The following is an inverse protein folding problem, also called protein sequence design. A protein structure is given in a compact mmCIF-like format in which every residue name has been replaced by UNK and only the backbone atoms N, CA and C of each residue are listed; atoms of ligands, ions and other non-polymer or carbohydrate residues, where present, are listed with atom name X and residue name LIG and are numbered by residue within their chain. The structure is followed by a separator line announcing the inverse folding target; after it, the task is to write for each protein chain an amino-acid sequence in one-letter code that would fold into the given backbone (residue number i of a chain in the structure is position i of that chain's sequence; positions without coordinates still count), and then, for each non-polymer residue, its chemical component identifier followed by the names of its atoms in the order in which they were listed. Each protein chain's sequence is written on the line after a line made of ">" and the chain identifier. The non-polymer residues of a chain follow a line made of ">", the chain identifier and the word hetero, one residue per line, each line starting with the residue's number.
data_IF_690145602506
#
_entry.id   IF_690145602506
#
_cell.length_a   1.000
_cell.length_b   1.000
_cell.length_c   1.000
_cell.angle_alpha   90.00
_cell.angle_beta   90.00
_cell.angle_gamma   90.00
#
_symmetry.space_group_name_H-M   'P 1'
#
loop_
_entity.id
_entity.type
_entity.pdbx_description
1 polymer ?
#
# COMPACT_ATOMS: atom_id res chain seq x y z
N UNK A 1 -4.41 41.65 -0.54
CA UNK A 1 -3.32 42.23 0.51
C UNK A 1 -3.57 41.00 1.48
N UNK A 2 -2.39 40.61 2.74
CA UNK A 2 -2.90 39.97 3.72
C UNK A 2 -2.11 41.05 4.87
N UNK A 3 -2.64 40.24 5.93
CA UNK A 3 -2.80 41.34 7.52
C UNK A 3 -2.14 40.24 8.43
N UNK A 4 -0.45 40.12 8.59
CA UNK A 4 -0.32 39.29 9.59
C UNK A 4 -0.46 39.92 10.94
N UNK A 5 -0.94 39.09 12.01
CA UNK A 5 -1.29 40.13 13.17
C UNK A 5 -0.01 39.15 14.29
N UNK A 6 0.92 40.02 14.36
CA UNK A 6 1.49 39.20 15.76
C UNK A 6 0.90 39.36 17.08
N UNK A 7 1.21 38.79 17.85
CA UNK A 7 1.14 38.51 19.71
C UNK A 7 1.66 39.51 20.73
N UNK A 8 0.72 40.22 21.59
CA UNK A 8 1.50 41.06 22.24
C UNK A 8 2.14 40.34 23.38
N UNK A 9 2.12 39.16 23.43
CA UNK A 9 2.51 38.17 24.73
C UNK A 9 3.78 37.18 24.29
N UNK A 10 3.67 36.93 22.75
CA UNK A 10 4.62 36.00 22.24
C UNK A 10 5.11 36.55 21.31
N UNK A 11 6.81 35.93 21.54
CA UNK A 11 7.79 36.15 20.29
C UNK A 11 7.78 35.38 19.15
N UNK A 12 6.65 34.72 18.90
CA UNK A 12 6.51 33.71 18.31
C UNK A 12 6.41 33.88 16.46
N UNK A 13 7.46 33.36 15.35
CA UNK A 13 7.14 34.07 13.95
C UNK A 13 5.11 33.83 13.70
N UNK A 14 4.63 34.59 12.64
CA UNK A 14 3.33 34.62 12.56
C UNK A 14 3.55 34.48 11.02
N UNK A 15 3.07 33.41 10.33
CA UNK A 15 3.18 32.98 9.01
C UNK A 15 1.75 33.24 8.30
N UNK A 16 1.66 32.94 7.35
CA UNK A 16 0.46 32.60 6.37
C UNK A 16 0.77 32.16 5.40
N UNK A 17 0.03 31.07 4.40
CA UNK A 17 0.21 30.33 3.33
C UNK A 17 -1.40 31.11 2.32
N UNK A 18 -1.04 31.27 1.03
CA UNK A 18 -1.49 31.27 0.12
C UNK A 18 -1.72 30.73 -1.07
N UNK A 19 -2.78 30.06 -1.30
CA UNK A 19 -3.34 29.74 -2.32
C UNK A 19 -2.74 30.48 -3.92
N UNK A 20 -2.19 30.59 -4.56
CA UNK A 20 -2.22 31.52 -6.10
C UNK A 20 -3.06 30.21 -7.03
N UNK A 21 -3.95 31.15 -7.61
CA UNK A 21 -4.59 30.61 -8.96
C UNK A 21 -3.23 30.02 -9.76
N UNK A 22 -4.04 28.54 -10.79
CA UNK A 22 -3.10 27.94 -10.97
C UNK A 22 -2.47 29.11 -12.31
N UNK A 23 -1.31 29.05 -12.34
CA UNK A 23 -0.44 29.70 -13.51
C UNK A 23 0.13 28.59 -13.68
N UNK A 24 0.57 28.13 -15.25
CA UNK A 24 1.38 26.97 -15.65
C UNK A 24 2.46 27.84 -16.26
N UNK A 25 3.67 27.50 -15.86
CA UNK A 25 4.86 27.91 -16.25
C UNK A 25 5.98 28.44 -15.46
N UNK A 26 6.84 29.28 -16.75
CA UNK A 26 7.81 30.21 -15.39
C UNK A 26 7.54 31.51 -14.88
N UNK A 27 7.36 31.80 -13.43
CA UNK A 27 6.74 32.47 -12.67
C UNK A 27 8.05 33.50 -11.69
N UNK A 28 7.80 34.71 -11.25
CA UNK A 28 8.28 35.02 -10.37
C UNK A 28 7.39 35.64 -9.04
N UNK A 29 7.63 34.97 -8.21
CA UNK A 29 6.45 35.44 -6.85
C UNK A 29 7.45 36.92 -5.97
N UNK A 30 7.39 37.86 -6.24
CA UNK A 30 7.73 38.79 -4.94
C UNK A 30 6.23 39.39 -4.00
N UNK A 31 7.46 39.44 -2.76
CA UNK A 31 6.67 40.05 -1.47
C UNK A 31 7.21 41.43 -1.06
N UNK A 32 6.44 42.37 -0.90
CA UNK A 32 6.99 43.26 -0.15
C UNK A 32 5.99 43.94 0.94
N UNK A 33 6.39 44.48 1.96
CA UNK A 33 5.74 44.94 3.15
C UNK A 33 5.15 46.58 3.03
N UNK A 34 3.90 46.89 3.40
CA UNK A 34 3.37 47.75 3.17
C UNK A 34 3.53 49.02 4.27
N UNK A 35 3.75 48.08 4.95
CA UNK A 35 3.97 49.19 6.77
C UNK A 35 5.27 49.80 6.99
N UNK A 36 5.28 50.86 7.42
CA UNK A 36 6.46 51.47 7.96
C UNK A 36 7.32 50.61 9.10
N UNK A 37 8.37 50.71 8.74
CA UNK A 37 9.30 50.04 9.90
C UNK A 37 8.94 50.46 11.58
N UNK A 38 8.63 49.82 11.98
CA UNK A 38 8.38 50.08 13.28
C UNK A 38 9.63 50.97 14.48
N UNK A 39 9.57 52.61 15.02
CA UNK A 39 10.28 53.37 15.47
C UNK A 39 11.30 52.25 16.81
N UNK A 40 10.89 51.40 17.30
CA UNK A 40 11.28 50.37 18.07
C UNK A 40 12.16 49.64 17.96
N UNK A 41 13.16 49.47 18.32
CA UNK A 41 14.40 48.46 17.98
C UNK A 41 14.39 47.31 19.04
N UNK A 42 13.91 46.75 19.53
CA UNK A 42 13.57 45.35 20.39
C UNK A 42 12.28 44.45 19.38
N UNK A 43 12.09 45.31 18.49
CA UNK A 43 10.80 44.31 17.51
C UNK A 43 11.66 43.70 16.35
N UNK A 44 11.92 42.65 15.80
CA UNK A 44 12.68 42.23 14.40
C UNK A 44 11.48 41.60 13.40
N UNK A 45 11.32 42.86 12.70
CA UNK A 45 10.37 42.97 11.61
C UNK A 45 10.77 42.48 10.40
N UNK A 46 11.25 41.49 10.36
CA UNK A 46 11.63 40.55 8.73
C UNK A 46 10.70 39.58 8.03
N UNK A 47 10.62 40.32 7.27
CA UNK A 47 9.48 39.77 5.96
C UNK A 47 10.45 38.14 5.21
N UNK A 48 10.67 37.11 5.68
CA UNK A 48 11.03 35.65 4.41
C UNK A 48 10.18 35.42 4.15
N UNK A 49 10.21 34.98 2.84
CA UNK A 49 10.06 33.98 2.50
C UNK A 49 10.26 32.44 3.49
N UNK A 50 9.33 31.97 3.69
CA UNK A 50 9.72 30.59 4.07
C UNK A 50 9.61 29.48 3.70
N UNK A 51 8.63 29.30 2.35
CA UNK A 51 8.57 28.40 0.96
C UNK A 51 7.67 28.49 0.07
N UNK A 52 8.49 28.34 -1.41
CA UNK A 52 7.51 28.19 -2.24
C UNK A 52 7.13 26.92 -3.15
N UNK A 53 5.69 26.87 -2.73
CA UNK A 53 4.86 25.44 -3.75
C UNK A 53 5.08 25.45 -4.78
N UNK A 54 5.27 24.56 -5.81
CA UNK A 54 4.83 24.16 -7.17
C UNK A 54 4.23 22.93 -6.82
N UNK A 55 2.73 23.17 -7.51
CA UNK A 55 1.90 21.65 -7.40
C UNK A 55 2.11 21.87 -9.14
N UNK A 56 2.58 20.22 -9.40
CA UNK A 56 2.25 19.44 -10.72
C UNK A 56 1.32 18.75 -10.32
N UNK A 57 0.37 18.08 -11.50
CA UNK A 57 -0.82 17.55 -10.69
C UNK A 57 -0.37 16.37 -11.49
N UNK A 58 -0.33 14.89 -11.00
CA UNK A 58 -0.01 13.86 -10.91
C UNK A 58 -0.57 13.50 -12.36
N UNK A 59 0.41 12.97 -13.57
CA UNK A 59 -0.66 12.53 -14.74
C UNK A 59 -1.78 11.13 -15.03
N UNK A 60 -1.32 10.90 -13.90
CA UNK A 60 -2.59 9.20 -13.44
C UNK A 60 -2.44 9.04 -11.83
N UNK A 61 -3.58 8.81 -11.52
CA UNK A 61 -4.21 8.72 -9.92
C UNK A 61 -4.12 7.03 -10.49
N UNK A 62 -3.96 6.47 -11.28
CA UNK A 62 -3.92 5.00 -11.07
C UNK A 62 -3.02 4.19 -11.85
N UNK A 63 -2.83 3.35 -10.74
CA UNK A 63 -1.27 2.87 -11.11
C UNK A 63 -1.81 1.43 -11.15
N UNK A 64 -1.65 0.57 -12.75
CA UNK A 64 -1.95 -1.01 -12.71
C UNK A 64 -0.83 -1.75 -11.54
N UNK A 65 -1.16 -2.18 -11.11
CA UNK A 65 -0.80 -3.49 -10.25
C UNK A 65 -0.60 -2.91 -9.00
N UNK A 66 -0.67 -1.97 -8.68
CA UNK A 66 0.04 -1.13 -7.18
C UNK A 66 -1.03 -0.54 -6.52
N UNK A 67 -1.26 -0.35 -5.00
CA UNK A 67 -1.84 0.13 -4.01
C UNK A 67 -1.27 1.80 -3.93
N UNK A 68 -2.08 2.69 -4.38
CA UNK A 68 -1.17 3.71 -3.52
C UNK A 68 -2.81 4.32 -2.81
N UNK A 69 -1.37 4.87 -0.90
CA UNK A 69 -1.91 5.11 0.13
C UNK A 69 -1.38 6.20 0.19
N UNK A 70 -2.53 7.55 0.88
CA UNK A 70 -1.93 8.56 1.10
C UNK A 70 -2.72 9.10 2.53
N UNK A 71 -1.38 9.34 3.26
CA UNK A 71 -1.72 9.73 4.55
C UNK A 71 -1.39 11.63 4.67
N UNK A 72 -2.23 11.98 5.23
CA UNK A 72 -1.90 13.94 5.67
C UNK A 72 -2.35 13.35 7.24
N UNK A 73 -0.78 14.17 7.70
CA UNK A 73 -0.97 14.82 9.16
C UNK A 73 -0.69 15.90 9.38
N UNK A 74 -1.97 16.53 10.36
CA UNK A 74 -1.90 18.00 10.36
C UNK A 74 -0.39 18.38 11.78
N UNK A 75 0.05 19.36 11.46
CA UNK A 75 1.23 19.77 12.53
C UNK A 75 0.54 20.08 13.45
N UNK A 76 0.27 19.46 14.44
CA UNK A 76 -0.48 20.08 15.85
C UNK A 76 0.85 19.73 17.07
N UNK A 77 0.66 20.23 18.24
CA UNK A 77 1.96 19.89 19.35
C UNK A 77 2.06 18.60 19.60
N UNK A 78 0.77 17.58 19.43
CA UNK A 78 0.73 16.11 19.50
C UNK A 78 1.28 15.59 18.60
N UNK A 79 0.99 16.19 17.42
CA UNK A 79 1.68 15.64 16.23
C UNK A 79 3.16 15.69 16.15
N UNK A 80 3.45 17.18 16.45
CA UNK A 80 4.94 16.75 16.25
C UNK A 80 5.93 16.51 17.53
N UNK A 81 4.82 15.81 19.04
CA UNK A 81 5.68 15.32 20.04
C UNK A 81 5.71 13.37 19.84
N UNK A 82 5.52 12.88 18.36
CA UNK A 82 5.25 11.31 18.04
C UNK A 82 7.03 11.21 17.92
N UNK A 83 7.89 10.53 18.14
CA UNK A 83 9.26 10.06 17.78
C UNK A 83 9.08 9.28 16.70
N UNK A 84 8.40 8.46 16.46
CA UNK A 84 8.40 7.68 15.43
C UNK A 84 6.42 7.09 14.70
N UNK A 85 5.73 7.76 13.32
CA UNK A 85 4.63 7.58 13.31
C UNK A 85 4.69 5.99 12.55
N UNK A 86 3.84 5.21 12.88
CA UNK A 86 4.03 3.86 12.52
C UNK A 86 2.11 4.27 11.71
N UNK A 87 1.81 3.79 10.34
CA UNK A 87 0.71 3.11 9.98
C UNK A 87 0.62 1.73 9.49
N UNK A 88 -0.43 1.23 9.94
CA UNK A 88 -1.01 -0.27 9.68
C UNK A 88 -1.58 -0.72 8.99
N UNK A 89 -1.78 -1.56 8.31
CA UNK A 89 -2.82 -1.91 7.23
C UNK A 89 -3.48 -3.54 7.28
N UNK A 90 -4.67 -3.65 7.16
CA UNK A 90 -4.78 -4.99 6.86
C UNK A 90 -4.81 -4.88 5.06
N UNK A 91 -4.44 -5.10 4.53
CA UNK A 91 -4.53 -5.39 2.68
C UNK A 91 -4.88 -6.70 2.02
N UNK A 92 -5.91 -6.92 1.60
CA UNK A 92 -5.88 -8.06 0.58
C UNK A 92 -5.86 -7.67 -0.58
N UNK A 93 -4.97 -8.76 -1.35
CA UNK A 93 -4.99 -8.74 -3.24
C UNK A 93 -6.83 -8.63 -3.49
N UNK A 94 -6.75 -7.97 -4.67
CA UNK A 94 -8.11 -8.36 -5.32
C UNK A 94 -7.48 -9.44 -6.50
N UNK A 95 -8.10 -10.66 -6.28
CA UNK A 95 -7.66 -11.99 -7.33
C UNK A 95 -8.58 -12.47 -7.68
N UNK A 96 -9.10 -13.10 -8.69
CA UNK A 96 -9.62 -14.30 -9.06
C UNK A 96 -10.03 -15.19 -8.01
N UNK A 97 -11.08 -15.45 -7.52
CA UNK A 97 -11.69 -16.31 -6.71
C UNK A 97 -12.28 -17.35 -7.44
N UNK A 98 -11.93 -19.27 -6.69
CA UNK A 98 -12.52 -20.23 -7.13
C UNK A 98 -14.30 -20.57 -7.09
N UNK A 99 -15.10 -20.56 -7.99
CA UNK A 99 -16.81 -20.51 -7.47
C UNK A 99 -17.33 -21.24 -8.62
N UNK A 100 -17.80 -22.47 -8.47
CA UNK A 100 -18.77 -23.44 -9.13
C UNK A 100 -17.75 -23.90 -10.51
N UNK A 101 -16.76 -24.37 -9.44
CA UNK A 101 -15.76 -25.09 -10.86
C UNK A 101 -14.84 -24.61 -11.42
N UNK A 102 -15.19 -23.33 -11.50
CA UNK A 102 -13.87 -22.64 -11.99
C UNK A 102 -13.79 -21.03 -11.59
N UNK A 103 -12.49 -20.93 -11.78
CA UNK A 103 -11.97 -19.65 -11.67
C UNK A 103 -12.77 -18.15 -11.81
N UNK A 104 -13.15 -17.27 -11.19
CA UNK A 104 -13.90 -15.90 -11.20
C UNK A 104 -13.02 -14.92 -13.00
N UNK A 105 -13.76 -14.61 -13.53
CA UNK A 105 -13.48 -13.31 -13.79
C UNK A 105 -13.02 -12.16 -13.59
N UNK A 106 -14.16 -11.82 -12.46
CA UNK A 106 -14.09 -10.69 -11.33
C UNK A 106 -12.82 -10.90 -10.19
N UNK A 107 -12.57 -10.02 -10.00
CA UNK A 107 -11.36 -9.58 -8.44
C UNK A 107 -12.60 -9.27 -7.58
N UNK A 108 -12.04 -10.60 -6.45
CA UNK A 108 -12.61 -10.18 -4.95
C UNK A 108 -11.32 -9.96 -4.35
N UNK A 109 -11.74 -8.99 -3.19
CA UNK A 109 -10.29 -9.17 -2.08
C UNK A 109 -10.25 -10.53 -1.31
N UNK A 110 -9.36 -11.44 -1.40
CA UNK A 110 -9.03 -12.71 -0.09
C UNK A 110 -7.64 -12.86 0.45
N UNK A 111 -7.56 -13.26 1.32
CA UNK A 111 -6.52 -13.86 1.46
C UNK A 111 -6.23 -15.39 1.93
N UNK A 112 -6.72 -15.80 0.87
CA UNK A 112 -6.84 -17.07 0.73
C UNK A 112 -5.54 -17.58 -0.25
N UNK A 113 -4.51 -18.60 0.63
CA UNK A 113 -3.40 -19.12 0.06
C UNK A 113 -3.74 -19.76 -1.36
N UNK A 114 -4.95 -20.30 -1.43
CA UNK A 114 -5.35 -21.39 -2.97
C UNK A 114 -5.64 -20.23 -3.65
N UNK A 115 -6.16 -18.91 -3.80
CA UNK A 115 -6.13 -17.55 -4.58
C UNK A 115 -4.63 -17.34 -5.19
N UNK A 116 -3.95 -17.14 -4.03
CA UNK A 116 -2.60 -16.41 -4.28
C UNK A 116 -1.92 -17.40 -5.22
N UNK A 117 -1.96 -18.98 -4.63
CA UNK A 117 -1.33 -20.22 -5.49
C UNK A 117 -1.65 -20.11 -7.43
N UNK A 118 -2.91 -20.13 -7.03
CA UNK A 118 -3.64 -20.15 -8.60
C UNK A 118 -3.07 -19.31 -9.21
N UNK A 119 -3.20 -17.71 -8.81
CA UNK A 119 -2.97 -16.50 -9.42
C UNK A 119 -1.41 -16.53 -9.79
N UNK A 120 -0.65 -17.17 -9.05
CA UNK A 120 0.88 -16.77 -9.13
C UNK A 120 0.90 -18.03 -9.88
N UNK A 121 0.79 -19.61 -9.56
CA UNK A 121 0.52 -20.40 -11.22
C UNK A 121 0.68 -19.32 -12.74
N UNK A 122 -0.62 -18.91 -12.95
CA UNK A 122 -1.39 -18.74 -13.96
C UNK A 122 -0.60 -17.36 -14.84
N UNK A 123 0.47 -16.58 -13.60
CA UNK A 123 1.15 -15.63 -13.43
C UNK A 123 2.21 -15.44 -15.35
N UNK A 124 2.20 -14.89 -15.98
CA UNK A 124 3.15 -14.88 -16.99
C UNK A 124 4.50 -14.20 -16.73
N UNK A 125 5.03 -14.15 -15.40
CA UNK A 125 6.36 -13.46 -15.37
C UNK A 125 6.53 -14.51 -14.32
N UNK A 126 5.83 -15.07 -13.40
CA UNK A 126 5.95 -16.27 -12.24
C UNK A 126 5.83 -17.44 -12.66
N UNK A 127 4.83 -18.15 -12.85
CA UNK A 127 4.91 -19.26 -13.03
C UNK A 127 4.87 -19.87 -14.05
N UNK A 128 4.00 -19.14 -15.24
CA UNK A 128 4.07 -19.41 -16.28
C UNK A 128 3.21 -20.86 -16.74
N UNK A 129 2.20 -21.11 -16.40
CA UNK A 129 1.64 -22.51 -16.18
C UNK A 129 -0.06 -21.85 -16.62
N UNK A 130 -0.29 -23.29 -18.22
CA UNK A 130 -1.89 -22.98 -18.46
C UNK A 130 -2.23 -23.61 -17.21
N UNK A 131 -3.60 -23.22 -17.28
CA UNK A 131 -4.47 -23.93 -16.43
C UNK A 131 -4.88 -25.44 -16.50
N UNK A 132 -4.42 -26.08 -17.22
CA UNK A 132 -4.35 -27.77 -17.44
C UNK A 132 -3.70 -28.07 -16.73
N UNK A 133 -2.46 -27.23 -16.43
CA UNK A 133 -1.08 -27.70 -15.69
C UNK A 133 -1.62 -28.08 -14.09
N UNK A 134 -2.76 -27.43 -13.68
CA UNK A 134 -3.35 -27.07 -12.32
C UNK A 134 -4.52 -27.62 -11.71
N UNK A 135 -4.27 -29.04 -10.93
CA UNK A 135 -5.43 -29.48 -10.24
C UNK A 135 -6.16 -28.41 -9.50
N UNK A 136 -7.34 -27.80 -10.10
CA UNK A 136 -7.87 -26.57 -9.00
C UNK A 136 -8.54 -27.39 -7.66
N UNK A 137 -9.63 -28.19 -8.31
CA UNK A 137 -10.63 -29.31 -7.37
C UNK A 137 -9.56 -29.75 -6.89
N UNK A 138 -8.28 -30.40 -7.20
CA UNK A 138 -7.58 -30.58 -5.57
C UNK A 138 -7.03 -29.73 -4.41
N UNK A 139 -6.69 -28.31 -5.29
CA UNK A 139 -6.15 -27.28 -4.35
C UNK A 139 -7.28 -26.45 -3.72
N UNK A 140 -8.22 -26.55 -4.27
CA UNK A 140 -9.38 -26.18 -3.48
C UNK A 140 -10.15 -26.87 -2.43
N UNK A 141 -10.40 -27.88 -2.71
CA UNK A 141 -10.35 -29.34 -1.93
C UNK A 141 -9.40 -29.31 -0.24
N UNK A 142 -8.20 -28.98 -0.35
CA UNK A 142 -7.22 -29.11 0.59
C UNK A 142 -7.02 -28.01 0.94
N UNK A 143 -7.81 -26.59 0.41
CA UNK A 143 -7.89 -25.32 1.19
C UNK A 143 -9.09 -25.62 2.53
N UNK A 144 -10.62 -26.61 2.04
CA UNK A 144 -11.35 -26.88 2.74
C UNK A 144 -10.63 -27.73 4.06
N UNK A 145 -10.36 -28.57 3.57
CA UNK A 145 -9.66 -29.85 4.03
C UNK A 145 -8.52 -28.99 5.79
N UNK A 146 -7.91 -27.77 5.36
CA UNK A 146 -7.33 -26.83 6.50
C UNK A 146 -7.82 -26.17 7.29
N UNK A 147 -8.85 -25.46 6.29
CA UNK A 147 -10.12 -25.25 7.22
C UNK A 147 -10.97 -25.37 8.16
N UNK A 148 -11.35 -26.67 8.00
CA UNK A 148 -12.24 -27.47 8.55
C UNK A 148 -11.08 -28.53 9.98
N UNK A 149 -10.07 -28.45 9.44
CA UNK A 149 -9.01 -29.12 10.65
C UNK A 149 -8.99 -27.79 11.43
N UNK A 150 -8.65 -26.89 11.18
CA UNK A 150 -8.17 -25.86 12.37
C UNK A 150 -9.41 -25.27 12.82
N UNK A 151 -10.66 -25.32 12.10
CA UNK A 151 -11.89 -24.89 12.62
C UNK A 151 -11.65 -23.07 12.04
N UNK A 152 -11.15 -23.17 11.28
CA UNK A 152 -10.31 -21.07 10.80
C UNK A 152 -10.45 -21.02 9.67
N UNK A 153 -11.17 -20.36 9.04
CA UNK A 153 -10.04 -20.16 7.56
C UNK A 153 -8.78 -18.95 7.78
N UNK A 154 -8.43 -18.69 8.95
CA UNK A 154 -7.20 -17.49 9.30
C UNK A 154 -5.76 -19.03 8.89
N UNK A 155 -6.59 -20.01 9.26
CA UNK A 155 -5.51 -21.01 9.18
C UNK A 155 -4.82 -21.33 8.16
N UNK A 156 -5.94 -21.29 6.48
CA UNK A 156 -5.68 -21.06 5.02
C UNK A 156 -5.34 -20.06 4.46
N UNK A 157 -4.85 -18.58 5.27
CA UNK A 157 -4.60 -17.11 4.78
C UNK A 157 -2.84 -17.05 4.63
N UNK A 158 -2.52 -17.05 3.25
CA UNK A 158 -1.50 -16.25 3.07
C UNK A 158 -1.34 -14.84 3.33
N UNK A 159 -0.27 -14.73 4.49
CA UNK A 159 0.14 -13.53 5.17
C UNK A 159 1.46 -12.83 5.05
N UNK A 160 2.06 -13.22 3.72
CA UNK A 160 3.79 -13.27 3.59
C UNK A 160 4.10 -12.37 2.44
N UNK A 161 4.61 -11.64 2.47
CA UNK A 161 4.87 -10.72 1.55
C UNK A 161 6.50 -10.97 0.27
N UNK A 162 6.14 -11.59 -0.64
CA UNK A 162 7.49 -12.09 -1.74
C UNK A 162 7.54 -10.47 -2.14
N UNK A 163 9.10 -10.07 -1.77
CA UNK A 163 9.92 -9.36 -2.12
C UNK A 163 11.26 -9.37 -3.07
N UNK A 164 11.59 -10.97 -3.15
CA UNK A 164 13.17 -11.37 -3.86
C UNK A 164 12.89 -11.95 -5.22
N UNK A 165 13.30 -10.84 -5.51
CA UNK A 165 13.40 -11.39 -7.65
C UNK A 165 13.93 -12.40 -8.06
N UNK A 166 15.03 -12.93 -7.08
CA UNK A 166 15.59 -14.01 -7.22
C UNK A 166 14.68 -15.36 -7.23
N UNK A 167 14.09 -15.52 -6.17
CA UNK A 167 13.09 -16.88 -6.57
C UNK A 167 12.35 -17.67 -7.24
N UNK A 168 12.77 -18.49 -7.35
CA UNK A 168 12.55 -19.24 -8.50
C UNK A 168 11.05 -19.83 -8.10
N UNK A 169 9.45 -19.85 -9.17
CA UNK A 169 8.54 -20.60 -8.91
C UNK A 169 8.18 -21.06 -8.34
N UNK A 170 8.77 -22.30 -8.44
CA UNK A 170 9.12 -23.73 -7.32
C UNK A 170 9.44 -23.67 -5.90
N UNK A 171 10.17 -22.77 -5.34
CA UNK A 171 10.96 -21.94 -4.24
C UNK A 171 9.64 -21.29 -3.69
N UNK A 172 9.00 -20.06 -4.42
CA UNK A 172 7.31 -19.54 -4.36
C UNK A 172 6.36 -20.54 -3.78
N UNK A 173 6.11 -21.57 -4.71
CA UNK A 173 5.08 -22.82 -3.93
C UNK A 173 5.50 -23.07 -3.18
N UNK A 174 6.48 -23.50 -3.01
CA UNK A 174 7.19 -24.55 -1.34
C UNK A 174 7.00 -22.92 0.18
N UNK A 175 7.59 -22.14 -0.58
CA UNK A 175 7.47 -20.87 0.39
C UNK A 175 5.68 -20.70 1.14
N UNK A 176 5.13 -21.03 0.01
CA UNK A 176 3.55 -20.37 0.57
C UNK A 176 2.60 -21.88 0.98
N UNK A 177 2.95 -23.14 0.25
CA UNK A 177 2.79 -24.11 0.72
C UNK A 177 2.95 -24.58 2.33
N UNK A 178 4.71 -24.73 2.71
CA UNK A 178 4.71 -24.25 4.33
C UNK A 178 4.20 -23.67 5.10
N UNK A 179 3.89 -22.14 4.87
CA UNK A 179 3.55 -21.51 5.75
C UNK A 179 1.54 -22.00 6.03
N UNK A 180 0.75 -22.65 5.06
CA UNK A 180 -0.09 -23.39 5.09
C UNK A 180 -0.19 -24.90 5.51
N UNK A 181 0.79 -25.67 6.51
CA UNK A 181 1.12 -26.94 6.13
C UNK A 181 1.12 -27.90 4.92
N UNK A 182 1.10 -27.70 3.55
CA UNK A 182 1.10 -28.37 2.91
C UNK A 182 2.09 -28.56 1.88
N UNK A 183 2.25 -29.53 1.29
CA UNK A 183 3.11 -30.23 0.24
C UNK A 183 2.63 -29.71 -0.94
N UNK A 184 3.54 -29.07 -2.12
CA UNK A 184 3.41 -29.45 -3.08
C UNK A 184 4.12 -30.52 -3.91
N UNK A 185 3.06 -31.33 -5.01
CA UNK A 185 3.80 -32.07 -5.67
C UNK A 185 3.11 -31.93 -7.01
N UNK A 186 3.52 -32.68 -8.05
CA UNK A 186 3.13 -33.24 -9.62
C UNK A 186 2.79 -34.08 -9.49
N UNK A 187 1.65 -34.57 -10.48
CA UNK A 187 1.05 -35.78 -10.86
C UNK A 187 0.43 -35.98 -11.68
N UNK A 188 0.61 -36.53 -13.04
CA UNK A 188 0.53 -36.82 -14.52
C UNK A 188 0.16 -34.82 -15.11
N UNK A 189 1.20 -34.80 -14.72
CA UNK A 189 1.48 -32.79 -15.10
C UNK A 189 1.02 -31.70 -14.28
N UNK A 190 0.20 -32.03 -13.52
CA UNK A 190 -0.95 -31.22 -12.83
C UNK A 190 0.26 -30.75 -10.95
N UNK A 191 -0.35 -29.65 -10.80
CA UNK A 191 1.03 -29.19 -9.72
C UNK A 191 -0.65 -29.33 -8.68
N UNK A 192 -0.38 -30.08 -7.60
CA UNK A 192 -1.17 -30.90 -6.34
C UNK A 192 -0.65 -30.54 -5.07
N UNK A 193 -1.77 -30.31 -4.13
CA UNK A 193 -1.58 -29.93 -2.80
C UNK A 193 -1.64 -31.19 -1.66
N UNK A 194 -0.84 -31.61 -0.88
CA UNK A 194 -1.48 -32.43 0.16
C UNK A 194 -0.99 -32.02 1.30
N UNK A 195 -2.16 -31.71 2.08
CA UNK A 195 -2.19 -31.63 3.62
C UNK A 195 -1.69 -32.23 4.33
N UNK A 196 -0.50 -31.84 5.43
CA UNK A 196 0.15 -32.99 6.65
C UNK A 196 -0.42 -32.56 7.63
N UNK A 197 -1.35 -33.73 7.89
CA UNK A 197 -1.95 -33.87 9.47
C UNK A 197 -1.71 -35.32 10.11
N UNK A 198 -1.57 -35.39 11.58
CA UNK A 198 -1.58 -36.13 11.97
C UNK A 198 -3.04 -37.36 11.48
N UNK A 199 -3.14 -38.63 11.40
CA UNK A 199 -4.25 -39.36 10.90
C UNK A 199 -4.25 -39.99 12.21
#
# INVERSE_FOLDING_TARGET
>A
QIILKGSAKSRQTVGATLDMVTFQGRCSVRARRLTPTPTVTTVVDEVKWQALYGAYPLQSTVYEHETVFRARTYATTGALSVKSRKINFDLQRMLPTYKNGAMTTELYPTSSFADALVSMALDDKIGRRSIDEIDLENIYRTYNDVVDYFGTPLAAEFCTTIDDTNLSFEELVTNLCDAVFCTAYRQNNKLKLYFERPT
#
